data_IF_752855166921
#
_entry.id   IF_752855166921
#
_cell.length_a   1.000
_cell.length_b   1.000
_cell.length_c   1.000
_cell.angle_alpha   90.00
_cell.angle_beta   90.00
_cell.angle_gamma   90.00
#
_symmetry.space_group_name_H-M   'P 1'
#
loop_
_entity.id
_entity.type
_entity.pdbx_description
1 polymer ?
#
# COMPACT_ATOMS: atom_id res chain seq x y z
N UNK A 1 -16.92 7.32 4.47
CA UNK A 1 -15.69 6.53 4.05
C UNK A 1 -14.32 7.70 4.86
N UNK A 2 -13.58 7.24 5.69
CA UNK A 2 -12.33 7.23 5.82
C UNK A 2 -11.19 6.19 6.09
N UNK A 3 -9.73 6.96 6.08
CA UNK A 3 -8.86 6.11 6.04
C UNK A 3 -7.87 6.68 7.59
N UNK A 4 -7.45 6.07 8.53
CA UNK A 4 -6.34 6.02 8.99
C UNK A 4 -4.90 5.83 8.93
N UNK A 5 -4.03 6.93 8.51
CA UNK A 5 -2.70 6.35 8.47
C UNK A 5 -1.51 6.49 9.71
N UNK A 6 -0.70 6.41 9.38
CA UNK A 6 0.35 6.08 10.72
C UNK A 6 1.58 6.78 10.00
N UNK A 7 1.96 7.81 10.45
CA UNK A 7 3.28 8.51 9.29
C UNK A 7 4.29 8.84 10.84
N UNK A 8 5.27 9.00 10.51
CA UNK A 8 6.65 9.66 11.16
C UNK A 8 7.09 10.60 10.44
N UNK A 9 7.75 11.73 10.94
CA UNK A 9 8.25 12.95 10.61
C UNK A 9 9.83 13.12 11.24
N UNK A 10 10.22 12.03 11.48
CA UNK A 10 11.61 11.87 11.30
C UNK A 10 12.48 11.61 9.91
N UNK A 11 13.32 11.78 9.98
CA UNK A 11 14.47 11.74 8.69
C UNK A 11 13.99 10.51 7.78
N UNK A 12 13.37 9.35 8.01
CA UNK A 12 12.86 8.43 7.51
C UNK A 12 11.82 8.71 6.39
N UNK A 13 12.65 8.85 4.97
CA UNK A 13 11.24 8.92 4.23
C UNK A 13 10.04 7.87 3.97
N UNK A 14 10.11 6.96 4.39
CA UNK A 14 9.23 5.90 4.09
C UNK A 14 8.13 6.02 4.72
N UNK A 15 7.98 6.46 6.14
CA UNK A 15 6.93 6.50 6.47
C UNK A 15 6.44 7.82 6.74
N UNK A 16 6.78 9.12 6.01
CA UNK A 16 5.61 10.40 5.31
C UNK A 16 4.32 10.32 3.84
N UNK A 17 3.68 10.99 4.67
CA UNK A 17 3.05 10.99 3.25
C UNK A 17 3.01 12.14 2.24
N UNK A 18 3.19 11.60 1.43
CA UNK A 18 3.88 12.19 0.11
C UNK A 18 2.60 13.12 -0.43
N UNK A 19 2.53 14.34 -0.98
CA UNK A 19 1.19 15.05 -1.18
C UNK A 19 0.91 13.83 -2.53
N UNK A 20 1.86 13.08 -3.98
CA UNK A 20 1.02 12.53 -4.66
C UNK A 20 0.80 11.49 -4.41
N UNK A 21 1.26 10.90 -2.88
CA UNK A 21 0.07 9.56 -2.23
C UNK A 21 -1.58 9.89 -2.50
N UNK A 22 -1.76 11.46 -1.75
CA UNK A 22 -2.76 11.73 -1.46
C UNK A 22 -3.88 12.04 -2.78
N UNK A 23 -3.06 12.29 -3.91
CA UNK A 23 -3.69 13.22 -5.20
C UNK A 23 -4.00 11.58 -5.67
N UNK A 24 -3.12 10.40 -6.02
CA UNK A 24 -3.53 9.36 -6.41
C UNK A 24 -4.38 8.25 -5.70
N UNK A 25 -4.47 8.35 -4.17
CA UNK A 25 -5.84 7.76 -3.16
C UNK A 25 -6.84 8.66 -3.50
N UNK A 26 -7.34 10.02 -3.97
CA UNK A 26 -8.21 10.73 -4.15
C UNK A 26 -8.64 9.86 -5.75
N UNK A 27 -7.84 10.13 -6.80
CA UNK A 27 -8.02 9.61 -7.99
C UNK A 27 -8.63 7.90 -7.68
N UNK A 28 -8.42 7.36 -6.82
CA UNK A 28 -8.74 5.75 -6.99
C UNK A 28 -10.05 5.97 -6.67
N UNK A 29 -10.23 6.86 -5.25
CA UNK A 29 -12.04 6.94 -4.86
C UNK A 29 -12.68 7.03 -5.52
N UNK A 30 -12.38 8.25 -6.20
CA UNK A 30 -13.17 8.93 -7.85
C UNK A 30 -13.40 7.75 -8.59
N UNK A 31 -12.60 6.67 -8.81
CA UNK A 31 -12.63 5.81 -10.20
C UNK A 31 -12.80 4.26 -9.17
N UNK A 32 -13.58 4.49 -8.48
CA UNK A 32 -14.01 3.27 -7.52
C UNK A 32 -14.45 2.24 -8.29
N UNK A 33 -15.45 2.32 -9.16
CA UNK A 33 -15.91 1.11 -9.80
C UNK A 33 -15.15 0.55 -10.91
N UNK A 34 -13.82 1.30 -11.65
CA UNK A 34 -12.56 0.42 -11.80
C UNK A 34 -12.09 -0.60 -11.12
N UNK A 35 -12.00 -0.16 -9.62
CA UNK A 35 -10.92 -0.93 -8.70
C UNK A 35 -11.95 -2.15 -7.78
N UNK A 36 -13.14 -2.21 -7.81
CA UNK A 36 -14.06 -3.37 -7.47
C UNK A 36 -13.76 -4.38 -7.77
N UNK A 37 -13.17 -5.23 -7.66
CA UNK A 37 -13.23 -6.94 -7.43
C UNK A 37 -11.71 -7.12 -8.47
N UNK A 38 -10.90 -6.00 -8.73
CA UNK A 38 -9.59 -5.95 -8.88
C UNK A 38 -8.60 -6.65 -8.17
N UNK A 39 -7.66 -7.44 -8.73
CA UNK A 39 -6.23 -7.85 -8.10
C UNK A 39 -5.36 -6.23 -8.54
N UNK A 40 -5.13 -5.96 -7.30
CA UNK A 40 -3.94 -4.35 -7.15
C UNK A 40 -2.86 -4.87 -6.35
N UNK A 41 -1.35 -4.69 -7.35
CA UNK A 41 -0.11 -4.30 -6.48
C UNK A 41 0.19 -3.10 -6.24
N UNK A 42 0.41 -2.15 -5.57
CA UNK A 42 0.95 -1.10 -4.84
C UNK A 42 2.64 -1.27 -4.31
N UNK A 43 3.43 -0.71 -5.48
CA UNK A 43 4.87 -1.16 -5.59
C UNK A 43 4.90 0.48 -4.47
N UNK A 44 6.43 0.51 -3.63
CA UNK A 44 6.62 1.42 -2.79
C UNK A 44 5.82 2.48 -2.48
N UNK A 45 4.60 1.34 -1.26
CA UNK A 45 3.73 1.57 -0.86
C UNK A 45 4.13 2.73 0.46
N UNK A 46 5.27 2.97 1.19
CA UNK A 46 5.29 3.72 2.54
C UNK A 46 4.41 3.74 3.20
N UNK A 47 3.53 4.52 3.13
CA UNK A 47 2.13 4.86 4.16
C UNK A 47 0.87 3.97 3.60
N UNK A 48 1.22 3.90 2.47
CA UNK A 48 -0.03 2.95 1.67
C UNK A 48 -1.29 3.47 1.57
N UNK A 49 -1.32 4.81 1.79
CA UNK A 49 -2.71 5.46 1.36
C UNK A 49 -3.62 5.07 0.19
N UNK A 50 -2.76 5.27 -0.82
CA UNK A 50 -3.57 4.51 -2.55
C UNK A 50 -4.00 3.03 -2.46
N UNK A 51 -2.96 2.58 -1.88
CA UNK A 51 -3.85 1.13 -1.73
C UNK A 51 -4.80 0.87 -0.62
N UNK A 52 -4.72 1.22 0.52
CA UNK A 52 -5.53 0.94 1.69
C UNK A 52 -6.88 1.65 0.97
N UNK A 53 -7.38 3.00 0.29
CA UNK A 53 -8.25 3.24 -0.48
C UNK A 53 -8.60 2.29 -1.66
N UNK A 54 -8.00 1.47 -2.66
CA UNK A 54 -8.32 0.79 -3.45
C UNK A 54 -8.62 -0.60 -2.84
N UNK A 55 -7.98 -0.80 -1.52
CA UNK A 55 -8.96 -2.20 -0.68
C UNK A 55 -10.10 -1.55 -0.33
N UNK A 56 -10.53 -0.42 0.45
CA UNK A 56 -11.66 -0.57 0.88
C UNK A 56 -12.47 -0.26 -0.46
N UNK A 57 -12.49 0.10 -1.16
CA UNK A 57 -13.57 -0.08 -2.42
C UNK A 57 -13.63 -0.94 -3.15
N UNK A 58 -12.87 -2.08 -2.97
CA UNK A 58 -13.34 -3.52 -3.02
C UNK A 58 -12.11 -4.59 -3.65
N UNK A 59 -11.08 -3.69 -3.83
CA UNK A 59 -9.70 -4.05 -4.50
C UNK A 59 -9.50 -5.44 -3.94
N UNK A 60 -8.84 -6.68 -4.51
CA UNK A 60 -7.80 -7.45 -3.69
C UNK A 60 -5.96 -6.92 -3.94
N UNK A 61 -6.06 -5.87 -2.62
CA UNK A 61 -4.57 -5.29 -2.62
C UNK A 61 -3.18 -6.27 -1.84
N UNK A 62 -2.21 -5.95 -2.73
CA UNK A 62 -1.03 -6.52 -2.33
C UNK A 62 0.07 -5.11 -1.90
N UNK A 63 -0.06 -4.83 -0.75
CA UNK A 63 1.15 -3.66 -1.03
C UNK A 63 2.32 -4.08 -0.49
N UNK A 64 3.36 -2.92 -1.06
CA UNK A 64 4.94 -3.87 -1.55
C UNK A 64 5.73 -2.65 -1.16
N UNK A 65 6.56 -2.73 -0.75
CA UNK A 65 7.77 -1.78 -0.24
C UNK A 65 9.22 -2.26 -0.31
N UNK A 66 10.44 -1.69 -0.25
CA UNK A 66 11.58 -2.22 -0.18
C UNK A 66 11.83 -3.12 1.13
N UNK A 67 12.02 -4.97 0.57
CA UNK A 67 12.53 -5.68 1.06
C UNK A 67 12.93 -5.92 2.60
N UNK A 68 14.00 -5.08 2.77
CA UNK A 68 15.09 -4.37 3.94
C UNK A 68 14.40 -3.36 4.55
N UNK A 69 13.32 -2.57 4.30
CA UNK A 69 12.93 -1.85 5.28
C UNK A 69 11.98 -2.17 6.14
N UNK A 70 11.91 -3.05 7.11
CA UNK A 70 11.32 -3.40 8.10
C UNK A 70 10.26 -2.85 8.56
N UNK A 71 10.38 -2.10 9.03
CA UNK A 71 9.78 -0.85 9.93
C UNK A 71 8.87 -0.41 8.92
N UNK A 72 8.81 -0.36 7.46
CA UNK A 72 8.32 0.47 6.58
C UNK A 72 6.70 -0.87 6.36
N UNK A 73 6.98 -1.86 6.27
CA UNK A 73 6.67 -2.87 5.93
C UNK A 73 5.83 -3.44 7.53
N UNK A 74 6.19 -3.09 8.71
CA UNK A 74 5.81 -2.89 9.57
C UNK A 74 4.81 -2.08 9.85
N UNK A 75 4.74 -1.17 9.48
CA UNK A 75 4.04 -0.13 9.44
C UNK A 75 2.46 -0.24 8.72
N UNK A 76 2.59 -0.53 7.65
CA UNK A 76 2.23 -1.27 6.49
C UNK A 76 0.90 -2.26 6.85
N UNK A 77 1.65 -2.96 7.59
CA UNK A 77 0.87 -4.20 8.54
C UNK A 77 -0.08 -3.12 9.43
N UNK A 78 0.45 -2.49 10.35
CA UNK A 78 0.20 -1.47 11.32
C UNK A 78 -1.72 -0.91 10.81
N UNK A 79 -1.15 -0.24 9.77
CA UNK A 79 -2.42 0.81 9.04
C UNK A 79 -3.45 -0.58 8.52
N UNK A 80 -2.93 -1.27 7.97
CA UNK A 80 -4.00 -2.49 7.57
C UNK A 80 -4.86 -2.94 8.42
N UNK A 81 -4.23 -3.45 9.39
CA UNK A 81 -5.25 -3.53 10.84
C UNK A 81 -6.23 -2.60 11.64
N UNK A 82 -5.21 -1.41 11.64
CA UNK A 82 -6.08 0.12 12.11
C UNK A 82 -7.30 0.37 11.31
N UNK A 83 -7.38 0.27 10.03
CA UNK A 83 -8.08 0.47 9.05
C UNK A 83 -9.52 -0.93 8.74
N UNK A 84 -8.90 -2.65 9.50
CA UNK A 84 -9.76 -3.47 9.69
C UNK A 84 -9.98 -4.26 7.86
N UNK A 85 -8.47 -3.76 7.26
CA UNK A 85 -8.73 -3.93 5.86
C UNK A 85 -7.43 -5.23 5.74
N UNK A 86 -8.11 -6.41 4.62
CA UNK A 86 -7.71 -7.46 4.60
C UNK A 86 -6.51 -7.48 3.39
N UNK A 87 -5.29 -6.13 3.06
CA UNK A 87 -4.40 -6.00 2.61
C UNK A 87 -3.42 -7.41 3.05
N UNK A 88 -2.93 -8.39 1.62
CA UNK A 88 -1.24 -8.72 1.44
C UNK A 88 -0.31 -7.78 1.57
N UNK A 89 0.56 -7.82 2.00
CA UNK A 89 1.96 -7.35 2.75
C UNK A 89 3.19 -7.87 2.60
N UNK A 90 4.06 -7.51 1.37
CA UNK A 90 5.12 -8.22 0.86
C UNK A 90 6.43 -7.01 0.60
N UNK A 91 7.65 -7.98 0.74
CA UNK A 91 8.78 -6.82 0.36
C UNK A 91 8.92 -7.47 -1.10
N UNK A 92 9.59 -6.17 -1.69
CA UNK A 92 9.65 -6.09 -3.12
C UNK A 92 10.60 -4.95 -3.09
N UNK A 93 12.19 -5.59 -3.42
CA UNK A 93 13.61 -4.11 -3.55
C UNK A 93 13.02 -4.27 -5.19
N UNK A 94 13.03 -2.96 -5.99
CA UNK A 94 12.88 -2.72 -7.20
C UNK A 94 14.24 -3.45 -7.55
N UNK A 95 13.87 -4.12 -9.05
CA UNK A 95 15.27 -4.03 -9.65
C UNK A 95 15.74 -5.81 -8.77
N UNK A 96 15.71 -5.67 -8.06
CA UNK A 96 15.99 -7.60 -7.63
C UNK A 96 14.96 -8.45 -8.36
N UNK A 97 15.54 -9.71 -8.45
CA UNK A 97 14.36 -10.55 -9.03
C UNK A 97 14.68 -12.05 -7.92
N UNK A 98 13.56 -11.92 -7.27
CA UNK A 98 13.27 -12.94 -5.94
C UNK A 98 12.17 -14.26 -6.23
N UNK A 99 12.43 -14.96 -5.98
CA UNK A 99 11.65 -16.05 -6.55
C UNK A 99 9.94 -16.02 -5.67
N UNK A 100 9.76 -15.37 -4.77
CA UNK A 100 8.51 -14.69 -4.46
C UNK A 100 7.30 -13.77 -5.04
N UNK A 101 7.95 -13.20 -6.40
CA UNK A 101 7.75 -11.78 -7.22
C UNK A 101 7.18 -12.50 -8.21
N UNK A 102 6.95 -13.61 -8.46
CA UNK A 102 6.30 -14.51 -9.36
C UNK A 102 5.56 -15.21 -8.99
N UNK A 103 5.16 -14.73 -7.34
CA UNK A 103 3.77 -15.39 -6.70
C UNK A 103 2.87 -14.43 -6.71
N UNK A 104 2.91 -13.30 -7.19
CA UNK A 104 2.18 -11.90 -7.15
C UNK A 104 0.94 -11.57 -7.82
N UNK A 105 0.99 -12.47 -8.84
CA UNK A 105 -0.99 -12.67 -9.99
C UNK A 105 -1.36 -11.19 -10.09
N UNK A 106 -0.68 -10.57 -10.25
CA UNK A 106 -1.92 -9.13 -10.35
C UNK A 106 -2.71 -9.20 -11.06
#
# INVERSE_FOLDING_TARGET
FSIQIIENMKEEYGLFVWPSSIALAEYVWQQRSRFSGTSVVELGAGTSLPGLVASKVGAEVTLTDDSNRVEVLGNIRKVCDLNKLQCKVAGLTWGVWDAHIFDLHP
#
